data_IF_001095657911
#
_entry.id   IF_001095657911
#
_cell.length_a   1.000
_cell.length_b   1.000
_cell.length_c   1.000
_cell.angle_alpha   90.00
_cell.angle_beta   90.00
_cell.angle_gamma   90.00
#
_symmetry.space_group_name_H-M   'P 1'
#
loop_
_entity.id
_entity.type
_entity.pdbx_description
1 polymer ?
#
# COMPACT_ATOMS: atom_id res chain seq x y z
N UNK A 1 -9.16 2.47 -3.14
CA UNK A 1 -7.90 1.73 -3.25
C UNK A 1 -6.57 3.00 -2.62
N UNK A 2 -5.41 2.84 -2.55
CA UNK A 2 -4.38 3.99 -1.87
C UNK A 2 -3.29 3.98 -3.13
N UNK A 3 -2.62 4.51 -2.99
CA UNK A 3 -1.42 4.87 -3.57
C UNK A 3 -0.32 5.41 -2.91
N UNK A 4 0.90 4.54 -3.35
CA UNK A 4 1.69 4.81 -2.56
C UNK A 4 2.68 5.80 -2.98
N UNK A 5 2.79 7.25 -1.83
CA UNK A 5 3.66 8.32 -2.52
C UNK A 5 5.08 8.11 -2.23
N UNK A 6 5.83 6.92 -2.20
CA UNK A 6 7.15 6.62 -2.43
C UNK A 6 7.24 5.39 -2.82
N UNK A 7 8.72 5.30 -3.37
CA UNK A 7 8.99 3.53 -3.55
C UNK A 7 9.09 2.68 -2.28
N UNK A 8 9.07 1.92 -2.21
CA UNK A 8 9.60 0.66 -1.26
C UNK A 8 10.19 -0.47 -2.23
N UNK A 9 11.65 0.07 -1.73
CA UNK A 9 12.59 -0.79 -2.80
C UNK A 9 12.82 -2.34 -2.28
N UNK A 10 12.32 -2.40 -0.77
CA UNK A 10 12.45 -4.12 -0.16
C UNK A 10 11.45 -4.33 -0.96
N UNK A 11 10.49 -4.14 -1.50
CA UNK A 11 9.34 -4.55 -2.20
C UNK A 11 8.89 -4.59 -3.50
N UNK A 12 9.84 -4.13 -4.54
CA UNK A 12 10.19 -3.61 -5.46
C UNK A 12 8.99 -2.89 -6.05
N UNK A 13 8.30 -1.98 -5.15
CA UNK A 13 7.15 -1.24 -5.26
C UNK A 13 7.72 0.15 -5.87
N UNK A 14 7.35 0.43 -6.48
CA UNK A 14 7.47 2.15 -7.52
C UNK A 14 6.90 3.09 -6.65
N UNK A 15 6.71 3.98 -6.70
CA UNK A 15 6.33 5.51 -6.04
C UNK A 15 5.04 5.56 -7.39
N UNK A 16 3.78 5.66 -7.19
CA UNK A 16 2.41 5.51 -7.84
C UNK A 16 2.07 4.23 -7.74
N UNK A 17 2.53 3.22 -7.21
CA UNK A 17 1.80 1.53 -7.03
C UNK A 17 0.41 1.89 -6.24
N UNK A 18 -0.71 1.12 -6.63
CA UNK A 18 -2.08 1.13 -6.07
C UNK A 18 -1.99 -0.32 -5.54
N UNK A 19 -2.33 -0.11 -4.61
CA UNK A 19 -2.90 -1.13 -3.55
C UNK A 19 -4.21 -1.27 -2.71
N UNK A 20 -4.27 -2.34 -2.58
CA UNK A 20 -5.89 -2.25 -1.44
C UNK A 20 -5.40 -2.13 0.40
N UNK A 21 -6.18 -1.62 0.65
CA UNK A 21 -5.91 -1.53 2.20
C UNK A 21 -6.66 -2.67 2.97
N UNK A 22 -6.24 -3.60 3.67
CA UNK A 22 -6.36 -4.69 4.09
C UNK A 22 -6.80 -4.79 5.48
N UNK A 23 -5.84 -4.20 6.04
CA UNK A 23 -6.51 -4.26 7.98
C UNK A 23 -6.04 -2.61 8.25
N UNK A 24 -6.92 -2.19 9.20
CA UNK A 24 -6.48 -0.61 10.11
C UNK A 24 -5.68 -1.15 11.09
N UNK A 25 -4.53 -0.38 11.54
CA UNK A 25 -4.17 -0.42 13.09
C UNK A 25 -4.32 0.47 13.26
N UNK A 26 -5.01 0.85 14.84
CA UNK A 26 -5.27 2.04 15.55
C UNK A 26 -4.42 2.57 16.53
N UNK A 27 -3.12 1.53 17.00
CA UNK A 27 -2.21 2.04 17.77
C UNK A 27 -1.30 1.49 17.64
N UNK A 28 0.01 1.41 16.90
CA UNK A 28 -0.13 3.31 16.28
C UNK A 28 -0.90 3.03 15.10
N UNK A 29 -1.31 4.45 14.44
CA UNK A 29 -2.47 4.43 13.29
C UNK A 29 -1.09 3.94 12.13
N UNK A 30 -2.50 3.07 11.89
CA UNK A 30 -1.17 2.21 10.08
C UNK A 30 -2.12 1.54 9.39
N UNK A 31 -1.01 0.77 8.28
CA UNK A 31 -2.80 0.41 7.23
C UNK A 31 -1.77 -0.71 6.77
N UNK A 32 -2.43 -1.70 6.62
CA UNK A 32 -1.72 -3.17 6.34
C UNK A 32 -2.35 -2.94 4.71
N UNK A 33 -0.96 -2.81 3.55
CA UNK A 33 -1.89 -2.58 2.19
C UNK A 33 -0.90 -3.84 1.47
N UNK A 34 -2.11 -4.66 0.71
CA UNK A 34 -1.97 -5.12 -0.27
C UNK A 34 -1.68 -5.18 -1.78
N UNK A 35 -0.69 -5.33 -2.10
CA UNK A 35 -0.08 -5.28 -3.55
C UNK A 35 -0.02 -6.09 -4.42
N UNK A 36 -1.00 -6.31 -5.76
CA UNK A 36 -0.95 -7.09 -6.38
C UNK A 36 -0.45 -6.66 -7.81
N UNK A 37 -0.20 -7.73 -8.73
CA UNK A 37 0.11 -7.98 -9.90
C UNK A 37 -1.33 -7.60 -11.14
N UNK A 38 -0.83 -7.77 -12.14
CA UNK A 38 -2.11 -7.82 -13.32
C UNK A 38 -2.95 -9.02 -13.13
N UNK A 39 -2.47 -9.91 -12.52
CA UNK A 39 -3.39 -11.32 -12.91
C UNK A 39 -3.86 -11.36 -10.76
N UNK A 40 -3.97 -10.35 -10.35
CA UNK A 40 -3.96 -10.21 -8.88
C UNK A 40 -3.27 -11.24 -8.09
N UNK A 41 -1.84 -11.11 -8.17
CA UNK A 41 -1.31 -12.61 -7.29
C UNK A 41 -0.41 -11.19 -6.41
N UNK A 42 -0.73 -11.78 -5.21
CA UNK A 42 0.05 -10.63 -4.09
C UNK A 42 1.78 -10.74 -4.26
N UNK A 43 2.29 -9.51 -4.61
CA UNK A 43 3.82 -9.00 -4.80
C UNK A 43 4.15 -8.83 -3.22
N UNK A 44 3.12 -7.94 -2.54
CA UNK A 44 3.85 -7.56 -1.24
C UNK A 44 2.66 -7.36 -0.34
N UNK A 45 2.52 -7.08 0.96
CA UNK A 45 2.10 -6.83 2.25
C UNK A 45 2.67 -6.02 2.91
N UNK A 46 2.45 -4.36 3.17
CA UNK A 46 3.06 -3.73 3.80
C UNK A 46 2.09 -2.91 4.75
N UNK A 47 2.83 -2.71 6.04
CA UNK A 47 2.24 -1.91 7.01
C UNK A 47 2.82 -0.61 6.52
N UNK A 48 2.11 0.49 6.30
CA UNK A 48 2.63 1.45 5.83
C UNK A 48 1.49 2.53 6.51
N UNK A 49 2.23 3.65 6.78
CA UNK A 49 2.00 5.32 7.78
C UNK A 49 0.95 5.56 6.67
N UNK A 50 -0.47 6.99 7.13
CA UNK A 50 -0.73 7.50 6.49
C UNK A 50 0.13 8.51 5.48
N UNK A 51 1.40 9.01 6.00
CA UNK A 51 2.41 9.73 5.02
C UNK A 51 2.83 8.90 3.88
N UNK A 52 2.88 7.98 4.30
CA UNK A 52 3.48 6.97 2.65
C UNK A 52 2.23 6.87 1.82
N UNK A 53 0.87 7.17 1.97
CA UNK A 53 -0.07 6.42 1.37
C UNK A 53 -0.67 8.06 0.62
N UNK A 54 -1.19 7.36 -0.15
CA UNK A 54 -2.72 9.02 -0.97
C UNK A 54 -3.90 7.84 -0.93
N UNK A 55 -5.00 8.50 -0.29
CA UNK A 55 -5.91 7.97 -0.93
C UNK A 55 -6.79 8.22 -2.47
N UNK A 56 -7.01 7.09 -3.33
CA UNK A 56 -7.31 7.43 -4.69
C UNK A 56 -8.87 7.59 -4.30
N UNK A 57 -9.39 8.45 -4.94
CA UNK A 57 -11.03 8.49 -5.18
C UNK A 57 -11.47 7.89 -6.53
N UNK A 58 -12.52 6.93 -6.24
CA UNK A 58 -12.83 6.54 -8.36
C UNK A 58 -14.17 8.08 -7.80
#
# INVERSE_FOLDING_TARGET
MVRLRRALPEHQLSEGAIGAVVMIYRDPPAYEVEFCDSDGITIALATLSETDLEKVSQ
#
